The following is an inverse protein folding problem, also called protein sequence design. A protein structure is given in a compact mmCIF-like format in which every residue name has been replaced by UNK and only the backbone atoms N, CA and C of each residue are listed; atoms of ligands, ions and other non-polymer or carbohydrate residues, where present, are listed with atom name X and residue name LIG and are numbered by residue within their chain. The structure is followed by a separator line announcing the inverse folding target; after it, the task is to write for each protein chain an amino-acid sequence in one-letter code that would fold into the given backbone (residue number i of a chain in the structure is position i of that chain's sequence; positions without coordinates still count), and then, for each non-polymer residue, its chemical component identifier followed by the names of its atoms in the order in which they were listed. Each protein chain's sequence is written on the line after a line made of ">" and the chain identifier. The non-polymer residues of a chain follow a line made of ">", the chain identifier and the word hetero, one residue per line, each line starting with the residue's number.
data_IF_263642098659
#
_entry.id   IF_263642098659
#
_cell.length_a   1.000
_cell.length_b   1.000
_cell.length_c   1.000
_cell.angle_alpha   90.00
_cell.angle_beta   90.00
_cell.angle_gamma   90.00
#
_symmetry.space_group_name_H-M   'P 1'
#
loop_
_entity.id
_entity.type
_entity.pdbx_description
1 polymer ?
#
# COMPACT_ATOMS: atom_id res chain seq x y z
N UNK A 1 -1.54 -0.70 -15.68
CA UNK A 1 -2.91 -1.55 -15.27
C UNK A 1 -3.04 -1.31 -13.48
N UNK A 2 -3.65 -0.12 -13.24
CA UNK A 2 -3.93 -0.14 -11.40
C UNK A 2 -5.10 -1.06 -11.13
N UNK A 3 -5.05 -1.65 -9.81
CA UNK A 3 -6.10 -2.38 -9.09
C UNK A 3 -6.89 -1.42 -8.66
N UNK A 4 -8.05 -1.77 -8.94
CA UNK A 4 -9.02 -0.78 -8.78
C UNK A 4 -10.69 -1.58 -7.60
N UNK A 5 -11.02 -1.01 -7.12
CA UNK A 5 -12.06 -1.11 -6.15
C UNK A 5 -12.92 -1.01 -5.84
N UNK A 6 -14.33 -1.07 -6.88
CA UNK A 6 -15.66 -0.31 -6.60
C UNK A 6 -16.22 -0.10 -5.46
N UNK A 7 -17.27 0.48 -5.46
CA UNK A 7 -17.82 0.31 -4.73
C UNK A 7 -19.47 -0.78 -4.08
N UNK A 8 -19.39 -1.87 -5.16
CA UNK A 8 -19.98 -3.30 -4.77
C UNK A 8 -18.81 -3.80 -4.34
N UNK A 9 -17.74 -3.43 -4.38
CA UNK A 9 -16.58 -4.70 -3.69
C UNK A 9 -16.01 -5.39 -4.88
N UNK A 10 -16.47 -5.11 -5.92
CA UNK A 10 -15.69 -5.62 -6.86
C UNK A 10 -14.42 -4.98 -7.44
N UNK A 11 -12.86 -6.12 -7.49
CA UNK A 11 -11.90 -5.77 -7.84
C UNK A 11 -11.36 -6.40 -9.16
N UNK A 12 -10.62 -5.36 -10.10
CA UNK A 12 -10.55 -5.68 -10.83
C UNK A 12 -9.29 -4.52 -11.55
N UNK A 13 -8.57 -4.32 -12.77
CA UNK A 13 -7.89 -4.07 -13.15
C UNK A 13 -8.12 -3.02 -14.25
N UNK A 14 -7.21 -1.44 -13.85
CA UNK A 14 -8.06 -0.17 -15.11
C UNK A 14 -6.80 0.01 -15.73
N UNK A 15 -6.52 0.29 -16.91
CA UNK A 15 -5.58 1.28 -17.65
C UNK A 15 -5.42 2.35 -17.31
N UNK A 16 -5.82 2.71 -16.60
CA UNK A 16 -5.95 4.31 -16.13
C UNK A 16 -5.92 4.63 -14.93
N UNK A 17 -5.34 5.03 -13.55
CA UNK A 17 -5.82 5.87 -12.20
C UNK A 17 -7.19 6.50 -12.18
N UNK A 18 -8.08 5.62 -11.50
CA UNK A 18 -9.46 6.17 -11.26
C UNK A 18 -9.15 6.43 -9.90
N UNK A 19 -10.94 7.10 -9.17
CA UNK A 19 -10.96 7.44 -7.72
C UNK A 19 -10.83 6.07 -7.16
N UNK A 20 -11.56 5.02 -7.40
CA UNK A 20 -11.43 3.51 -7.33
C UNK A 20 -9.74 2.85 -7.27
N UNK A 21 -9.34 3.17 -7.96
CA UNK A 21 -7.65 2.89 -7.74
C UNK A 21 -6.78 3.47 -6.58
N UNK A 22 -7.13 4.46 -5.76
CA UNK A 22 -6.40 5.15 -5.17
C UNK A 22 -6.52 3.91 -3.90
N UNK A 23 -5.52 3.55 -3.25
CA UNK A 23 -5.31 2.82 -2.40
C UNK A 23 -4.70 3.10 -1.04
N UNK A 24 -5.38 2.97 0.21
CA UNK A 24 -4.42 2.97 1.05
C UNK A 24 -3.78 1.71 1.85
N UNK A 25 -2.23 1.85 2.35
CA UNK A 25 -1.46 0.45 2.70
C UNK A 25 -1.27 0.97 4.54
N UNK A 26 -1.72 0.38 4.95
CA UNK A 26 -1.43 0.51 6.63
C UNK A 26 -0.87 -0.88 7.14
N UNK A 27 0.04 -0.73 7.70
CA UNK A 27 0.91 -1.36 8.38
C UNK A 27 -0.08 -2.26 9.91
N UNK A 28 0.02 -3.49 9.99
CA UNK A 28 -0.77 -3.85 11.36
C UNK A 28 0.34 -4.53 11.68
N UNK A 29 1.35 -5.33 11.36
CA UNK A 29 2.37 -5.99 12.20
C UNK A 29 3.83 -5.54 11.45
N UNK A 30 4.99 -6.12 11.56
CA UNK A 30 5.78 -5.99 10.77
C UNK A 30 6.02 -6.81 9.49
N UNK A 31 5.90 -6.55 8.43
CA UNK A 31 5.90 -6.94 6.96
C UNK A 31 4.44 -7.14 6.70
N UNK A 32 3.49 -6.68 7.99
CA UNK A 32 1.97 -7.31 7.28
C UNK A 32 1.00 -6.15 7.28
N UNK A 33 0.39 -6.10 6.07
CA UNK A 33 -0.27 -4.78 5.74
C UNK A 33 -1.92 -5.07 5.87
N UNK A 34 -2.67 -4.22 5.87
CA UNK A 34 -4.06 -3.98 5.25
C UNK A 34 -4.14 -2.96 4.16
N UNK A 35 -4.63 -3.48 2.92
CA UNK A 35 -4.99 -2.71 2.08
C UNK A 35 -6.78 -2.16 2.17
N UNK A 36 -6.83 -0.76 2.15
CA UNK A 36 -7.87 -0.16 1.99
C UNK A 36 -8.50 0.69 0.81
N UNK A 37 -9.71 0.87 0.15
CA UNK A 37 -9.63 1.53 -1.21
C UNK A 37 -9.89 2.88 -0.55
N UNK A 38 -9.89 3.71 -0.74
CA UNK A 38 -9.87 5.31 -0.71
C UNK A 38 -11.13 5.81 -0.35
N UNK A 39 -11.66 5.59 -2.38
CA UNK A 39 -13.22 6.12 -2.13
C UNK A 39 -14.22 4.57 -2.02
N UNK A 40 -13.87 3.80 -2.12
CA UNK A 40 -14.64 2.79 -1.66
C UNK A 40 -14.64 2.64 0.20
N UNK A 41 -13.79 2.90 0.38
CA UNK A 41 -13.80 2.56 1.65
C UNK A 41 -13.91 1.16 2.66
N UNK A 42 -13.74 -0.17 1.40
CA UNK A 42 -14.02 -1.37 1.49
C UNK A 42 -12.16 -2.01 1.69
N UNK A 43 -12.21 -2.92 2.55
CA UNK A 43 -10.43 -3.22 2.85
C UNK A 43 -10.55 -4.53 1.69
N UNK A 44 -9.74 -4.41 0.88
CA UNK A 44 -8.97 -5.60 0.14
C UNK A 44 -8.93 -7.16 0.74
N UNK A 45 -9.92 -8.19 0.87
CA UNK A 45 -9.58 -9.28 1.07
C UNK A 45 -9.80 -10.00 -0.23
N UNK A 46 -9.27 -11.42 0.21
CA UNK A 46 -8.83 -12.52 -0.32
C UNK A 46 -9.38 -13.69 0.41
N UNK A 47 -10.18 -14.71 -0.32
CA UNK A 47 -10.96 -15.87 0.09
C UNK A 47 -9.77 -16.92 -0.32
N UNK A 48 -9.86 -18.47 0.25
CA UNK A 48 -9.25 -19.29 0.01
C UNK A 48 -8.72 -19.88 -0.99
N UNK A 49 -9.63 -19.69 -2.06
CA UNK A 49 -9.31 -19.75 -3.78
C UNK A 49 -8.89 -18.88 -3.77
N UNK A 50 -7.79 -17.65 -3.61
CA UNK A 50 -7.00 -16.19 -4.26
C UNK A 50 -8.46 -15.79 -4.86
N UNK A 51 -9.05 -15.51 -4.58
CA UNK A 51 -10.42 -14.37 -5.44
C UNK A 51 -10.26 -13.39 -4.61
N UNK A 52 -10.14 -12.04 -4.95
CA UNK A 52 -9.85 -10.88 -4.75
C UNK A 52 -11.33 -10.13 -4.42
N UNK A 53 -11.53 -9.53 -3.43
CA UNK A 53 -13.31 -9.05 -2.67
C UNK A 53 -12.94 -7.46 -1.98
N UNK A 54 -13.40 -6.26 -2.38
CA UNK A 54 -13.47 -5.54 -1.54
C UNK A 54 -14.77 -6.46 -0.12
N UNK A 55 -14.85 -5.69 0.70
CA UNK A 55 -15.65 -6.05 2.19
C UNK A 55 -15.67 -5.11 3.13
N UNK A 56 -16.58 -4.25 3.83
CA UNK A 56 -16.69 -2.89 4.50
C UNK A 56 -15.82 -4.33 5.93
N UNK A 57 -16.06 -5.26 6.42
CA UNK A 57 -15.99 -5.52 7.49
C UNK A 57 -14.73 -6.37 7.40
N UNK A 58 -13.86 -6.21 8.55
CA UNK A 58 -12.16 -6.17 8.40
C UNK A 58 -12.33 -7.69 9.24
N UNK A 59 -11.83 -8.59 8.26
CA UNK A 59 -11.35 -10.32 8.79
C UNK A 59 -10.01 -10.68 8.75
N UNK A 60 -9.22 -10.47 9.18
CA UNK A 60 -7.45 -10.57 10.04
C UNK A 60 -6.76 -11.34 9.16
N UNK A 61 -7.78 -13.07 8.74
CA UNK A 61 -7.36 -14.24 7.61
C UNK A 61 -7.60 -13.80 6.57
N UNK A 62 -8.77 -12.87 5.60
CA UNK A 62 -8.67 -12.97 4.24
C UNK A 62 -8.37 -12.06 4.12
N UNK A 63 -8.56 -10.21 4.68
CA UNK A 63 -7.66 -8.98 4.51
C UNK A 63 -6.26 -8.26 4.71
N UNK A 64 -5.58 -9.65 5.71
CA UNK A 64 -3.64 -9.13 5.67
C UNK A 64 -3.27 -9.71 4.81
N UNK A 65 -2.01 -8.69 4.34
CA UNK A 65 -1.03 -9.16 3.16
C UNK A 65 0.33 -9.13 3.95
N UNK A 66 1.11 -10.05 3.88
CA UNK A 66 2.84 -10.04 3.87
C UNK A 66 3.28 -9.26 2.57
N UNK A 67 3.94 -8.08 3.02
CA UNK A 67 4.64 -7.33 1.52
C UNK A 67 6.13 -7.86 1.80
N UNK A 68 6.11 -8.30 0.12
CA UNK A 68 7.33 -8.86 -0.28
C UNK A 68 8.06 -7.98 -1.30
N UNK A 69 8.88 -6.91 -0.76
CA UNK A 69 9.85 -6.45 -1.60
C UNK A 69 10.70 -7.34 -2.61
N UNK A 70 10.77 -7.49 -3.74
CA UNK A 70 11.56 -7.90 -4.71
C UNK A 70 13.07 -7.54 -4.82
N UNK A 71 13.48 -8.04 -5.84
CA UNK A 71 15.26 -7.58 -6.00
C UNK A 71 15.04 -6.47 -7.19
N UNK A 72 14.13 -6.96 -7.97
CA UNK A 72 14.04 -6.10 -9.29
C UNK A 72 12.84 -4.60 -8.75
N UNK A 73 13.11 -4.82 -7.71
CA UNK A 73 11.76 -3.02 -7.23
C UNK A 73 10.49 -3.22 -6.94
N UNK A 74 9.82 -4.32 -7.56
CA UNK A 74 8.80 -4.38 -7.53
C UNK A 74 8.05 -5.16 -6.20
N UNK A 75 6.74 -4.69 -5.69
CA UNK A 75 6.25 -5.56 -4.59
C UNK A 75 5.41 -6.87 -5.39
N UNK A 76 5.30 -7.84 -4.02
CA UNK A 76 4.22 -8.74 -3.99
C UNK A 76 3.47 -9.08 -2.69
N UNK A 77 2.32 -8.94 -2.48
CA UNK A 77 1.44 -8.75 -1.47
C UNK A 77 0.97 -10.57 -1.25
N UNK A 78 0.81 -10.92 -0.16
CA UNK A 78 0.64 -12.39 0.14
C UNK A 78 -0.58 -12.79 0.88
N UNK A 79 -1.71 -13.03 0.86
CA UNK A 79 -2.36 -13.38 2.16
C UNK A 79 -1.72 -14.31 3.21
N UNK A 80 -1.85 -13.34 4.55
CA UNK A 80 -1.13 -14.22 5.59
C UNK A 80 -1.55 -15.41 6.08
N UNK A 81 -2.62 -15.81 5.67
CA UNK A 81 -3.33 -16.76 6.10
C UNK A 81 -3.18 -17.93 4.93
N UNK A 82 -2.96 -17.49 3.77
CA UNK A 82 -3.53 -18.99 2.40
C UNK A 82 -2.18 -18.92 2.07
N UNK A 83 -1.34 -17.72 2.24
CA UNK A 83 -0.15 -17.61 1.38
C UNK A 83 -0.10 -17.33 -0.43
N UNK A 84 -1.31 -17.08 -0.83
CA UNK A 84 -1.82 -17.11 -1.79
C UNK A 84 -1.42 -15.60 -2.40
N UNK A 85 -0.45 -15.41 -3.87
CA UNK A 85 -0.56 -13.81 -4.16
C UNK A 85 -1.57 -13.25 -4.71
N UNK A 86 -1.41 -12.07 -4.12
CA UNK A 86 -2.65 -10.93 -4.86
C UNK A 86 -2.45 -11.40 -6.18
N UNK A 87 -3.37 -11.44 -7.11
CA UNK A 87 -3.69 -11.51 -8.73
C UNK A 87 -4.91 -10.95 -8.90
N UNK A 88 -4.61 -9.85 -10.34
CA UNK A 88 -6.01 -9.42 -11.08
C UNK A 88 -5.84 -10.41 -12.26
N UNK A 89 -5.25 -11.52 -12.16
CA UNK A 89 -5.82 -12.78 -13.47
C UNK A 89 -7.08 -13.07 -13.36
N UNK A 90 -7.70 -13.15 -14.47
CA UNK A 90 -9.19 -14.04 -14.29
C UNK A 90 -8.61 -15.38 -14.12
N UNK A 91 -9.33 -15.74 -13.36
CA UNK A 91 -9.72 -17.53 -12.95
C UNK A 91 -9.42 -18.70 -14.19
N UNK A 92 -9.72 -17.96 -15.67
CA UNK A 92 -9.89 -18.66 -16.63
C UNK A 92 -8.21 -18.73 -17.69
N UNK A 93 -7.08 -18.38 -17.06
CA UNK A 93 -5.62 -18.70 -17.10
C UNK A 93 -5.53 -20.22 -16.99
N UNK A 94 -5.14 -20.57 -18.67
CA UNK A 94 -4.95 -21.80 -18.61
C UNK A 94 -2.91 -21.84 -18.24
N UNK A 95 -2.25 -21.29 -17.81
CA UNK A 95 -1.37 -21.85 -17.18
C UNK A 95 -1.41 -21.77 -15.74
N UNK A 96 -0.82 -23.03 -15.45
CA UNK A 96 -0.55 -23.56 -13.68
C UNK A 96 0.76 -23.61 -13.29
N UNK A 97 1.74 -22.78 -14.24
CA UNK A 97 2.54 -22.97 -13.77
C UNK A 97 3.51 -21.40 -13.04
N UNK A 98 2.51 -20.36 -13.45
CA UNK A 98 2.58 -19.00 -13.02
C UNK A 98 1.23 -18.45 -13.10
N UNK A 99 0.90 -17.43 -11.76
CA UNK A 99 0.19 -16.72 -11.41
C UNK A 99 0.42 -15.05 -12.19
N UNK A 100 0.17 -14.92 -13.37
CA UNK A 100 0.13 -13.49 -14.09
C UNK A 100 -0.16 -12.55 -12.78
N UNK A 101 0.07 -11.28 -13.26
CA UNK A 101 -0.42 -9.91 -12.74
C UNK A 101 -0.56 -10.04 -10.78
N UNK A 102 0.62 -10.40 -10.53
CA UNK A 102 0.86 -10.51 -8.81
C UNK A 102 2.22 -9.56 -8.59
N UNK A 103 2.54 -8.65 -9.24
CA UNK A 103 3.75 -8.05 -8.86
C UNK A 103 3.14 -6.24 -9.38
N UNK A 104 3.51 -5.68 -8.07
CA UNK A 104 2.97 -4.02 -8.02
C UNK A 104 3.87 -3.18 -7.74
N UNK A 105 3.60 -2.19 -8.42
CA UNK A 105 4.74 -1.11 -8.07
C UNK A 105 3.90 0.10 -7.69
N UNK A 106 4.00 0.45 -6.34
CA UNK A 106 3.34 1.77 -5.82
C UNK A 106 3.55 3.02 -6.89
N UNK A 107 2.57 3.53 -7.11
CA UNK A 107 2.58 4.85 -7.97
C UNK A 107 2.08 6.23 -7.65
N UNK A 108 2.64 7.32 -7.72
CA UNK A 108 1.67 8.41 -6.62
C UNK A 108 0.34 8.62 -7.47
N UNK A 109 -0.49 8.74 -6.57
CA UNK A 109 -1.83 9.44 -6.90
C UNK A 109 -1.73 10.68 -7.73
N UNK A 110 -2.29 10.26 -8.81
CA UNK A 110 -2.33 12.28 -9.74
C UNK A 110 -3.40 12.85 -9.98
N UNK A 111 -4.40 12.00 -9.26
CA UNK A 111 -5.53 12.68 -9.48
C UNK A 111 -6.16 13.81 -8.28
N UNK A 112 -6.69 15.16 -8.87
CA UNK A 112 -6.28 15.90 -7.97
C UNK A 112 -7.26 16.17 -6.89
N UNK A 113 -6.82 16.00 -6.01
CA UNK A 113 -7.26 16.02 -4.51
C UNK A 113 -8.22 16.78 -4.50
N UNK A 114 -9.31 16.98 -4.54
CA UNK A 114 -10.37 18.60 -3.88
C UNK A 114 -9.91 18.71 -2.98
N UNK A 115 -9.23 19.68 -2.84
CA UNK A 115 -8.54 20.23 -1.43
C UNK A 115 -9.64 20.18 -0.83
N UNK A 116 -10.07 19.69 0.35
CA UNK A 116 -10.94 20.33 1.72
C UNK A 116 -9.58 21.02 2.39
N UNK A 117 -10.05 22.38 2.04
CA UNK A 117 -9.05 23.47 3.02
C UNK A 117 -9.62 23.31 4.52
N UNK A 118 -8.72 22.24 4.87
CA UNK A 118 -7.83 22.66 6.55
C UNK A 118 -8.22 23.99 6.73
N UNK A 119 -8.84 24.82 7.87
CA UNK A 119 -8.27 25.91 7.99
C UNK A 119 -6.98 25.80 8.70
N UNK A 120 -5.86 26.63 8.32
CA UNK A 120 -5.08 26.74 9.01
C UNK A 120 -4.80 26.60 10.66
N UNK A 121 -3.78 25.79 11.52
CA UNK A 121 -3.39 25.91 12.39
C UNK A 121 -3.09 26.88 12.83
N UNK A 122 -3.36 27.62 13.69
CA UNK A 122 -2.85 29.23 14.26
C UNK A 122 -2.01 28.81 15.44
N UNK A 123 -0.48 28.33 14.84
CA UNK A 123 0.22 29.20 15.79
C UNK A 123 1.52 28.97 14.54
N UNK A 124 1.84 30.36 14.56
CA UNK A 124 3.45 30.99 13.22
C UNK A 124 4.33 30.29 14.42
N UNK A 125 4.92 29.17 14.07
CA UNK A 125 6.71 29.47 14.56
C UNK A 125 7.28 29.53 13.10
N UNK A 126 7.71 30.91 12.97
CA UNK A 126 8.23 31.56 11.59
C UNK A 126 9.62 30.51 11.61
N UNK A 127 9.63 29.71 10.53
CA UNK A 127 10.78 29.32 10.23
C UNK A 127 11.73 30.56 9.65
N UNK A 128 13.05 30.51 10.11
CA UNK A 128 13.66 31.19 9.44
C UNK A 128 14.49 30.58 8.33
N UNK A 129 14.13 30.84 7.10
CA UNK A 129 14.75 30.18 6.08
C UNK A 129 16.55 30.51 6.19
N UNK A 130 16.76 32.15 6.85
CA UNK A 130 18.43 32.19 6.72
C UNK A 130 19.36 32.04 7.59
N UNK A 131 19.05 30.34 8.77
CA UNK A 131 19.79 30.13 9.78
C UNK A 131 20.61 28.97 9.25
N UNK A 132 21.92 29.19 9.33
CA UNK A 132 22.62 27.77 8.99
C UNK A 132 22.78 26.81 9.91
N UNK A 133 21.56 26.89 11.14
CA UNK A 133 21.13 25.27 11.32
C UNK A 133 19.79 25.08 11.89
N UNK A 134 18.86 25.13 10.71
CA UNK A 134 17.46 25.07 10.68
C UNK A 134 17.21 23.77 11.05
N UNK A 135 17.85 22.75 12.04
CA UNK A 135 17.31 21.92 12.37
C UNK A 135 17.80 21.34 14.01
N UNK A 136 18.53 22.81 14.59
CA UNK A 136 18.98 22.33 15.70
C UNK A 136 20.08 21.14 15.62
N UNK A 137 21.17 20.76 14.91
CA UNK A 137 21.61 19.54 14.91
C UNK A 137 23.39 20.06 14.94
N UNK A 138 23.08 20.87 15.80
CA UNK A 138 24.80 21.18 16.27
C UNK A 138 25.71 20.18 16.73
N UNK A 139 26.56 19.63 16.33
CA UNK A 139 27.77 19.15 17.18
C UNK A 139 27.40 17.06 17.55
N UNK A 140 26.45 16.18 17.24
CA UNK A 140 26.43 14.80 16.67
C UNK A 140 26.98 14.30 15.93
N UNK A 141 28.01 13.40 16.30
CA UNK A 141 28.44 12.81 15.02
C UNK A 141 27.46 11.51 14.59
N UNK A 142 27.36 11.75 13.28
CA UNK A 142 26.17 11.27 12.60
C UNK A 142 26.67 9.72 12.22
N UNK A 143 26.47 8.75 12.97
CA UNK A 143 27.11 7.13 12.96
C UNK A 143 25.87 6.61 12.07
N UNK A 144 26.52 5.92 10.53
CA UNK A 144 25.80 5.02 10.13
C UNK A 144 25.04 3.96 10.84
N UNK A 145 23.79 3.62 11.13
CA UNK A 145 23.65 2.33 11.36
C UNK A 145 24.74 1.26 10.81
N UNK A 146 24.99 0.66 12.20
CA UNK A 146 25.61 -0.98 11.89
C UNK A 146 25.12 -1.87 12.44
N UNK A 147 24.93 -3.11 11.39
CA UNK A 147 24.84 -4.09 11.54
C UNK A 147 24.87 -5.27 12.93
N UNK A 148 24.61 -5.59 13.68
CA UNK A 148 24.96 -6.45 14.77
C UNK A 148 24.60 -8.20 13.61
N UNK A 149 25.82 -8.74 13.63
CA UNK A 149 25.72 -10.27 13.21
C UNK A 149 26.02 -10.82 14.77
N UNK A 150 25.01 -11.03 15.15
CA UNK A 150 25.64 -11.77 16.62
C UNK A 150 25.49 -13.63 16.47
N UNK A 151 26.34 -13.47 16.72
CA UNK A 151 27.40 -15.04 16.65
C UNK A 151 26.63 -15.94 16.71
#
# INVERSE_FOLDING_TARGET
>A
MYLQMTLDGRVSGSDAQTAYSVLQLKSVQPGQIVIKGQSSSLFLCVDSGGRLRGQERYLEADCTFRELLLADGYTRFLSSHHGLPVSLASRHSPDRHSVPFTRFLPLRNTLARESVSEPPPNNQRHFNVDSEDLLGMGLNTMGSPQFSADQ
#
